data_IF_951885984703
#
_entry.id   IF_951885984703
#
_cell.length_a   1.000
_cell.length_b   1.000
_cell.length_c   1.000
_cell.angle_alpha   90.00
_cell.angle_beta   90.00
_cell.angle_gamma   90.00
#
_symmetry.space_group_name_H-M   'P 1'
#
loop_
_entity.id
_entity.type
_entity.pdbx_description
1 polymer ?
#
# COMPACT_ATOMS: atom_id res chain seq x y z
N UNK A 1 -19.97 -10.00 6.17
CA UNK A 1 -19.96 -9.07 4.67
C UNK A 1 -18.48 -8.19 4.92
N UNK A 2 -18.73 -7.23 6.23
CA UNK A 2 -17.67 -6.53 6.31
C UNK A 2 -15.61 -6.44 6.34
N UNK A 3 -15.52 -7.46 6.82
CA UNK A 3 -14.55 -8.28 7.04
C UNK A 3 -13.90 -9.02 5.39
N UNK A 4 -15.04 -9.37 4.81
CA UNK A 4 -14.60 -9.76 3.19
C UNK A 4 -14.23 -8.37 2.43
N UNK A 5 -15.34 -7.58 2.87
CA UNK A 5 -14.68 -6.23 2.01
C UNK A 5 -13.51 -5.57 2.65
N UNK A 6 -12.94 -5.85 3.71
CA UNK A 6 -11.72 -5.15 3.71
C UNK A 6 -10.89 -5.97 3.09
N UNK A 7 -10.81 -7.65 3.30
CA UNK A 7 -9.71 -8.08 2.57
C UNK A 7 -9.80 -8.01 1.26
N UNK A 8 -11.03 -7.64 0.62
CA UNK A 8 -10.87 -7.61 -1.16
C UNK A 8 -9.85 -6.22 -1.07
N UNK A 9 -10.46 -5.36 -0.63
CA UNK A 9 -9.71 -3.79 -0.70
C UNK A 9 -8.06 -4.10 -0.65
N UNK A 10 -7.80 -4.63 0.24
CA UNK A 10 -6.35 -5.29 0.47
C UNK A 10 -5.69 -5.84 -0.86
N UNK A 11 -6.29 -6.55 -1.59
CA UNK A 11 -6.42 -7.37 -2.63
C UNK A 11 -5.57 -6.05 -3.91
N UNK A 12 -6.63 -5.06 -3.91
CA UNK A 12 -5.99 -4.00 -4.98
C UNK A 12 -4.35 -3.28 -4.96
N UNK A 13 -3.64 -3.82 -3.70
CA UNK A 13 -2.32 -3.20 -4.56
C UNK A 13 -1.58 -4.44 -5.32
N UNK A 14 -2.28 -5.48 -5.47
CA UNK A 14 -1.60 -6.22 -6.85
C UNK A 14 -2.16 -5.60 -7.58
N UNK A 15 -3.27 -5.50 -8.03
CA UNK A 15 -4.09 -4.72 -8.75
C UNK A 15 -3.03 -3.89 -9.52
N UNK A 16 -2.70 -2.74 -8.66
CA UNK A 16 -2.30 -1.54 -8.93
C UNK A 16 -0.46 -1.76 -9.34
N UNK A 17 -0.26 -2.99 -8.95
CA UNK A 17 1.30 -2.99 -9.58
C UNK A 17 1.81 -3.35 -10.59
N UNK A 18 0.48 -4.10 -10.87
CA UNK A 18 0.14 -5.04 -12.63
C UNK A 18 0.04 -3.96 -13.37
N UNK A 19 -0.79 -3.14 -13.39
CA UNK A 19 -1.28 -1.82 -14.52
C UNK A 19 0.43 -1.54 -14.98
N UNK A 20 1.18 -0.83 -14.33
CA UNK A 20 2.28 -0.17 -14.74
C UNK A 20 3.27 -1.39 -15.12
N UNK A 21 3.21 -2.28 -14.86
CA UNK A 21 4.40 -3.66 -15.24
C UNK A 21 4.30 -3.86 -16.83
N UNK A 22 2.90 -3.82 -17.04
CA UNK A 22 2.27 -4.70 -18.41
C UNK A 22 2.43 -3.34 -19.46
N UNK A 23 2.08 -1.72 -18.98
CA UNK A 23 2.54 -0.76 -19.66
C UNK A 23 3.86 -0.48 -20.05
N UNK A 24 5.12 -0.81 -19.33
CA UNK A 24 6.74 -0.80 -19.22
C UNK A 24 6.37 -1.61 -19.79
N UNK A 25 6.16 -2.86 -20.19
CA UNK A 25 6.16 -3.64 -21.81
C UNK A 25 5.84 -3.52 -22.62
N UNK A 26 4.84 -2.35 -22.79
CA UNK A 26 4.37 -2.01 -23.74
C UNK A 26 5.17 -0.81 -24.57
N UNK A 27 5.22 -0.82 -25.86
CA UNK A 27 6.05 0.03 -26.57
C UNK A 27 5.92 1.63 -26.11
N UNK A 28 5.01 1.40 -25.40
CA UNK A 28 4.19 3.46 -25.32
C UNK A 28 5.11 4.13 -24.57
N UNK A 29 6.36 3.90 -24.04
CA UNK A 29 6.86 4.33 -22.96
C UNK A 29 7.33 5.67 -23.02
N UNK A 30 7.22 6.38 -24.71
CA UNK A 30 7.49 7.37 -24.39
C UNK A 30 6.79 8.64 -24.26
N UNK A 31 6.88 9.12 -22.71
CA UNK A 31 6.42 11.00 -22.19
C UNK A 31 5.18 10.50 -21.58
N UNK A 32 4.24 10.01 -22.08
CA UNK A 32 3.18 9.72 -20.93
C UNK A 32 3.05 8.91 -19.97
N UNK A 33 3.98 7.64 -19.94
CA UNK A 33 3.97 6.80 -18.74
C UNK A 33 4.65 7.18 -17.60
N UNK A 34 6.00 8.40 -17.59
CA UNK A 34 6.56 9.00 -16.54
C UNK A 34 5.39 9.98 -16.26
N UNK A 35 4.57 10.85 -16.86
CA UNK A 35 4.01 12.07 -16.31
C UNK A 35 2.69 11.42 -15.27
N UNK A 36 1.97 10.24 -15.92
CA UNK A 36 0.85 9.45 -15.24
C UNK A 36 1.56 8.72 -13.79
N UNK A 37 2.42 7.92 -14.04
CA UNK A 37 3.40 6.99 -12.70
C UNK A 37 3.58 8.31 -11.58
N UNK A 38 3.77 9.57 -11.35
CA UNK A 38 3.60 10.22 -10.32
C UNK A 38 1.75 10.26 -9.85
N UNK A 39 1.18 10.61 -10.67
CA UNK A 39 -0.44 10.76 -10.23
C UNK A 39 -1.02 9.41 -10.06
N UNK A 40 -0.29 8.07 -10.64
CA UNK A 40 -0.42 6.75 -10.42
C UNK A 40 -0.26 6.52 -8.67
N UNK A 41 1.12 6.83 -8.24
CA UNK A 41 1.70 6.74 -7.06
C UNK A 41 0.76 7.38 -6.13
N UNK A 42 0.63 9.12 -6.26
CA UNK A 42 0.02 9.73 -5.06
C UNK A 42 -1.65 9.05 -5.02
N UNK A 43 -2.33 9.00 -5.84
CA UNK A 43 -3.41 8.17 -6.22
C UNK A 43 -3.33 6.51 -5.24
N UNK A 44 -2.40 5.80 -4.95
CA UNK A 44 -1.93 4.63 -4.19
C UNK A 44 -1.82 4.89 -2.58
N UNK A 45 -1.01 6.25 -2.44
CA UNK A 45 -0.99 6.56 -0.99
C UNK A 45 -2.02 6.75 -0.98
N UNK A 46 -2.95 7.71 -1.11
CA UNK A 46 -3.96 8.26 -0.72
C UNK A 46 -5.11 7.05 -1.00
N UNK A 47 -5.26 6.29 -2.07
CA UNK A 47 -6.63 5.02 -1.60
C UNK A 47 -5.65 4.13 -0.45
N UNK A 48 -3.97 3.87 0.22
CA UNK A 48 -3.82 2.91 0.71
C UNK A 48 -4.19 3.74 2.24
N UNK A 49 -3.79 5.12 2.39
CA UNK A 49 -4.21 5.57 3.83
C UNK A 49 -5.88 6.06 4.05
N UNK A 50 -6.59 6.15 3.12
CA UNK A 50 -8.25 5.50 2.97
C UNK A 50 -8.55 4.19 3.53
N UNK A 51 -7.85 3.16 3.26
CA UNK A 51 -7.93 1.91 3.22
C UNK A 51 -7.67 1.85 4.93
N UNK A 52 -6.50 2.41 5.37
CA UNK A 52 -6.51 2.14 6.85
C UNK A 52 -7.25 2.88 7.80
N UNK A 53 -7.48 4.33 7.52
CA UNK A 53 -9.03 4.91 7.77
C UNK A 53 -10.28 4.05 7.76
N UNK A 54 -10.60 3.65 6.85
CA UNK A 54 -11.35 2.60 6.57
C UNK A 54 -11.71 1.52 7.94
N UNK A 55 -10.70 1.22 7.85
CA UNK A 55 -10.22 0.11 8.96
C UNK A 55 -10.25 0.90 10.61
N UNK A 56 -10.16 1.61 10.38
CA UNK A 56 -9.75 2.45 11.74
C UNK A 56 -11.67 2.93 12.33
N UNK A 57 -12.17 3.25 11.11
CA UNK A 57 -13.55 3.36 11.60
C UNK A 57 -14.26 2.00 11.53
N UNK A 58 -13.89 0.86 11.40
CA UNK A 58 -14.81 0.21 11.56
C UNK A 58 -15.20 -0.87 13.14
N UNK A 59 -14.77 0.23 13.79
CA UNK A 59 -15.32 -0.25 15.33
C UNK A 59 -14.50 -1.30 15.63
N UNK A 60 -14.04 -2.09 15.56
CA UNK A 60 -13.39 -3.47 16.41
C UNK A 60 -12.17 -2.80 17.62
N UNK A 61 -11.63 -4.11 18.02
CA UNK A 61 -10.49 -3.28 18.65
C UNK A 61 -9.32 -3.70 17.86
N UNK A 62 -8.49 -2.26 17.90
CA UNK A 62 -7.76 -1.58 17.09
C UNK A 62 -6.86 -2.80 16.50
N UNK A 63 -6.42 -3.77 17.46
CA UNK A 63 -4.96 -5.10 16.91
C UNK A 63 -6.15 -6.25 15.63
N UNK A 64 -7.51 -6.10 15.92
CA UNK A 64 -7.67 -6.90 15.30
C UNK A 64 -8.10 -6.24 13.54
N UNK A 65 -8.56 -5.27 13.48
CA UNK A 65 -8.69 -4.41 12.39
C UNK A 65 -7.43 -4.03 11.54
N UNK A 66 -5.96 -3.71 12.21
CA UNK A 66 -4.75 -3.52 11.68
C UNK A 66 -4.26 -4.89 11.25
N UNK A 67 -4.85 -6.30 11.98
CA UNK A 67 -4.02 -7.04 11.19
C UNK A 67 -4.80 -7.78 10.23
N UNK A 68 -6.67 -7.31 9.92
CA UNK A 68 -7.63 -8.17 9.11
C UNK A 68 -6.88 -6.98 7.65
N UNK A 69 -6.51 -5.66 7.93
CA UNK A 69 -6.35 -4.57 7.00
C UNK A 69 -4.69 -4.33 6.62
N UNK A 70 -4.03 -5.24 7.06
CA UNK A 70 -2.73 -5.68 6.51
C UNK A 70 -1.99 -7.07 6.21
N UNK A 71 -3.37 -8.49 5.92
CA UNK A 71 -3.69 -9.81 6.25
C UNK A 71 -2.63 -9.73 4.66
N UNK A 72 -2.76 -9.53 3.69
CA UNK A 72 -2.29 -9.35 2.51
C UNK A 72 -1.14 -9.00 2.46
N UNK A 73 -1.10 -7.55 3.28
CA UNK A 73 0.18 -7.03 2.92
C UNK A 73 1.30 -8.41 3.51
N UNK A 74 1.48 -8.53 5.10
CA UNK A 74 1.89 -9.14 5.49
C UNK A 74 2.20 -10.80 5.01
N UNK A 75 0.94 -11.58 4.33
CA UNK A 75 1.10 -12.51 3.56
C UNK A 75 2.78 -12.10 2.24
N UNK A 76 2.52 -11.11 1.47
CA UNK A 76 3.17 -10.54 0.09
C UNK A 76 4.38 -10.10 0.58
N UNK A 77 4.74 -9.46 2.08
CA UNK A 77 5.91 -9.46 3.00
C UNK A 77 7.00 -10.86 3.45
N UNK A 78 5.57 -11.37 3.86
CA UNK A 78 6.54 -13.02 4.39
C UNK A 78 7.05 -14.02 3.12
N UNK A 79 6.25 -13.64 1.83
CA UNK A 79 6.57 -14.54 0.45
C UNK A 79 7.70 -13.59 -0.27
N UNK A 80 7.83 -12.26 -0.18
CA UNK A 80 9.00 -11.74 -0.37
C UNK A 80 10.61 -12.10 0.13
N UNK A 81 10.64 -12.09 1.80
CA UNK A 81 11.57 -12.19 2.46
C UNK A 81 11.87 -13.76 2.32
N UNK A 82 11.11 -14.31 2.01
CA UNK A 82 11.05 -15.92 1.62
C UNK A 82 11.52 -16.38 0.24
N UNK A 83 11.24 -15.51 -0.42
CA UNK A 83 11.82 -15.27 -2.16
C UNK A 83 13.37 -14.85 -2.12
N UNK A 84 13.04 -13.55 -1.77
CA UNK A 84 14.77 -12.64 -1.85
C UNK A 84 15.75 -12.79 -0.61
N UNK A 85 15.35 -12.98 0.58
CA UNK A 85 16.28 -12.74 1.29
C UNK A 85 16.77 -14.47 2.07
N UNK A 86 15.93 -15.06 2.19
CA UNK A 86 16.34 -16.53 2.35
C UNK A 86 16.73 -17.56 1.41
N UNK A 87 16.05 -17.75 0.25
CA UNK A 87 16.72 -18.11 -0.65
C UNK A 87 17.80 -17.23 -2.06
N UNK A 88 18.51 -18.80 -2.27
CA UNK A 88 19.69 -18.10 -3.18
C UNK A 88 18.83 -17.94 -4.39
N UNK A 89 19.70 -17.15 -5.88
CA UNK A 89 19.14 -16.70 -6.53
C UNK A 89 18.41 -18.11 -7.56
N UNK A 90 19.58 -19.24 -7.44
CA UNK A 90 18.86 -21.06 -8.48
C UNK A 90 17.66 -21.26 -7.79
N UNK A 91 17.46 -21.13 -6.35
CA UNK A 91 16.34 -21.81 -5.68
C UNK A 91 15.08 -20.90 -5.81
N UNK A 92 15.26 -19.88 -6.17
CA UNK A 92 13.68 -19.33 -6.52
C UNK A 92 12.93 -19.46 -7.20
N UNK A 93 11.86 -19.66 -6.56
CA UNK A 93 10.15 -19.57 -7.80
C UNK A 93 10.52 -18.83 -8.95
N UNK A 94 10.33 -19.38 -10.20
CA UNK A 94 9.83 -19.05 -11.40
C UNK A 94 8.38 -18.33 -11.76
N UNK A 95 8.33 -17.15 -12.28
CA UNK A 95 7.04 -16.62 -12.70
C UNK A 95 6.43 -15.91 -11.52
N UNK A 96 4.65 -16.14 -11.53
CA UNK A 96 4.17 -15.63 -10.84
C UNK A 96 4.43 -15.43 -8.93
N UNK A 97 4.77 -16.35 -8.61
CA UNK A 97 5.16 -16.70 -7.08
C UNK A 97 6.41 -15.60 -6.93
N UNK A 98 7.47 -15.34 -7.66
CA UNK A 98 8.57 -14.48 -7.02
C UNK A 98 7.85 -12.94 -7.70
N UNK A 99 6.64 -12.74 -8.54
CA UNK A 99 6.76 -11.07 -8.52
C UNK A 99 5.64 -10.69 -8.42
N UNK A 100 4.54 -11.69 -7.73
CA UNK A 100 3.47 -10.98 -6.30
C UNK A 100 4.18 -10.37 -5.43
N UNK A 101 4.91 -10.81 -4.82
CA UNK A 101 5.40 -9.84 -3.70
C UNK A 101 6.60 -9.01 -4.00
N UNK A 102 6.94 -8.66 -5.25
CA UNK A 102 7.27 -7.40 -6.32
C UNK A 102 6.15 -6.47 -6.27
N UNK A 103 5.45 -6.50 -6.75
CA UNK A 103 3.84 -6.22 -7.53
C UNK A 103 3.27 -5.37 -6.21
N UNK A 104 3.23 -5.80 -5.25
CA UNK A 104 2.24 -5.18 -4.41
C UNK A 104 2.57 -4.30 -3.90
N UNK A 105 3.87 -3.50 -3.34
CA UNK A 105 4.34 -2.32 -3.26
C UNK A 105 4.90 -1.53 -4.21
N UNK A 106 4.65 -2.20 -5.51
CA UNK A 106 5.07 -0.59 -6.49
C UNK A 106 4.30 0.07 -6.26
N UNK A 107 3.35 0.49 -5.96
CA UNK A 107 2.42 2.18 -6.18
C UNK A 107 3.39 3.15 -5.50
N UNK A 108 4.55 2.53 -4.55
CA UNK A 108 5.28 3.38 -3.39
C UNK A 108 6.47 3.28 -4.44
N UNK A 109 7.17 2.72 -5.10
CA UNK A 109 8.46 2.44 -5.31
C UNK A 109 9.29 3.20 -6.01
N UNK A 110 8.86 4.39 -6.38
CA UNK A 110 9.37 5.57 -6.71
C UNK A 110 9.67 6.29 -5.87
N UNK A 111 8.66 6.82 -5.08
CA UNK A 111 9.10 7.70 -3.87
C UNK A 111 9.62 7.25 -2.56
N UNK A 112 9.50 5.57 -2.42
CA UNK A 112 10.82 5.26 -1.74
C UNK A 112 12.45 5.32 -2.38
N UNK A 113 12.39 5.17 -3.66
CA UNK A 113 13.66 5.08 -3.77
C UNK A 113 13.89 6.68 -4.26
N UNK A 114 13.43 7.41 -4.69
CA UNK A 114 13.78 8.62 -4.61
C UNK A 114 14.04 9.25 -3.36
N UNK A 115 13.61 9.00 -2.60
CA UNK A 115 13.78 9.51 -1.37
C UNK A 115 15.59 8.54 -0.11
N UNK A 116 15.56 7.60 -0.84
CA UNK A 116 16.80 6.53 -0.74
C UNK A 116 18.21 7.24 -1.23
N UNK A 117 17.65 7.95 -2.55
CA UNK A 117 18.84 8.80 -3.05
C UNK A 117 19.40 9.68 -2.55
N UNK A 118 18.33 10.57 -1.72
CA UNK A 118 18.95 11.65 -0.93
C UNK A 118 19.96 11.18 0.31
N UNK A 119 20.14 10.14 0.37
CA UNK A 119 20.39 9.61 1.89
C UNK A 119 22.11 8.51 1.37
N UNK A 120 21.74 7.47 0.58
CA UNK A 120 22.67 6.70 0.06
C UNK A 120 22.55 6.70 -1.85
N UNK A 121 24.10 6.89 -2.23
CA UNK A 121 24.03 6.42 -3.67
C UNK A 121 24.04 4.93 -3.93
N UNK A 122 24.34 3.75 -2.71
CA UNK A 122 24.06 2.30 -2.70
C UNK A 122 23.11 1.99 -2.86
N UNK A 123 22.28 1.84 -3.86
CA UNK A 123 20.40 1.67 -3.68
C UNK A 123 20.50 -0.50 -3.72
N UNK A 124 20.46 -1.25 -3.05
CA UNK A 124 20.57 -2.37 -3.08
C UNK A 124 18.39 -2.79 -4.43
N UNK A 125 18.09 -3.43 -4.81
CA UNK A 125 16.44 -3.64 -5.02
C UNK A 125 16.14 -3.85 -3.98
N UNK A 126 16.78 -5.42 -3.20
CA UNK A 126 16.56 -6.27 -2.07
C UNK A 126 16.14 -4.97 -0.62
N UNK A 127 16.74 -4.13 -0.37
CA UNK A 127 16.53 -3.11 0.29
C UNK A 127 15.50 -2.15 0.21
N UNK A 128 15.16 -1.68 -0.98
CA UNK A 128 14.26 -0.82 -1.69
C UNK A 128 13.27 -0.75 -0.94
N UNK A 129 12.76 -2.59 -1.82
CA UNK A 129 11.41 -2.91 -1.25
C UNK A 129 11.11 -3.30 -0.03
N UNK A 130 11.95 -3.95 0.75
CA UNK A 130 11.65 -3.65 1.85
C UNK A 130 11.10 -2.59 2.82
N UNK A 131 11.58 -1.35 2.33
CA UNK A 131 11.24 0.13 2.97
C UNK A 131 9.72 0.51 2.08
N UNK A 132 9.66 -0.19 0.73
CA UNK A 132 8.33 -0.01 0.54
C UNK A 132 7.22 -0.42 1.31
N UNK A 133 7.63 -1.58 1.79
CA UNK A 133 6.53 -2.13 2.40
C UNK A 133 6.53 -1.82 3.68
N UNK A 134 7.57 -1.13 4.59
CA UNK A 134 7.44 -0.24 5.63
C UNK A 134 7.16 0.76 5.29
N UNK A 135 7.22 1.74 4.56
CA UNK A 135 6.37 2.58 4.01
C UNK A 135 4.79 2.75 3.68
N UNK A 136 4.44 1.53 3.21
CA UNK A 136 3.18 1.31 3.24
C UNK A 136 2.28 0.97 4.23
N UNK A 137 3.26 0.28 5.53
CA UNK A 137 2.44 0.08 6.68
C UNK A 137 2.49 1.41 7.58
N UNK A 138 3.41 2.81 7.23
CA UNK A 138 3.08 3.67 8.01
C UNK A 138 1.90 4.01 7.13
N UNK A 139 1.79 4.56 5.60
CA UNK A 139 0.93 5.12 5.36
C UNK A 139 -0.52 4.76 5.80
N UNK A 140 -0.56 3.02 6.27
CA UNK A 140 -1.69 2.75 6.74
C UNK A 140 -2.15 2.92 8.32
N UNK A 141 -1.23 2.99 9.27
CA UNK A 141 -1.34 3.39 9.92
C UNK A 141 -1.77 5.00 10.65
N UNK A 142 -1.05 5.53 9.70
CA UNK A 142 -1.48 6.87 9.57
C UNK A 142 -2.83 7.43 9.19
N UNK A 143 -3.14 6.44 8.03
CA UNK A 143 -4.96 6.51 7.71
C UNK A 143 -5.68 5.80 8.81
N UNK A 144 -5.29 4.83 9.46
CA UNK A 144 -6.16 3.99 10.60
C UNK A 144 -6.03 5.00 11.86
N UNK A 145 -5.10 5.87 12.46
CA UNK A 145 -5.31 6.59 13.57
C UNK A 145 -6.48 7.77 13.23
N UNK A 146 -6.23 8.51 12.32
CA UNK A 146 -7.71 9.14 11.40
C UNK A 146 -8.54 8.96 11.78
N UNK A 147 -8.55 7.63 11.01
CA UNK A 147 -9.83 7.03 10.79
C UNK A 147 -10.60 6.99 12.18
N UNK A 148 -9.98 6.72 13.16
CA UNK A 148 -9.96 6.42 14.68
C UNK A 148 -10.10 7.84 15.53
N UNK A 149 -9.99 8.54 15.12
CA UNK A 149 -10.17 9.69 16.08
C UNK A 149 -11.72 10.33 16.39
N UNK A 150 -12.17 9.98 17.03
CA UNK A 150 -13.72 10.56 17.24
C UNK A 150 -13.74 12.35 16.24
N UNK A 151 -14.68 11.87 15.67
CA UNK A 151 -15.01 13.18 15.06
C UNK A 151 -15.45 13.64 16.01
N UNK A 152 -14.90 14.78 16.46
CA UNK A 152 -15.72 15.84 17.18
C UNK A 152 -16.72 16.30 16.31
N UNK A 153 -18.13 16.15 17.00
CA UNK A 153 -18.89 16.42 16.42
C UNK A 153 -19.22 17.79 15.77
N UNK A 154 -19.30 17.29 14.36
CA UNK A 154 -20.04 18.18 13.46
C UNK A 154 -21.12 18.83 14.30
N UNK A 155 -21.18 20.50 14.95
CA UNK A 155 -21.67 21.29 15.82
C UNK A 155 -23.79 20.54 15.16
N UNK A 156 -24.28 20.28 16.32
CA UNK A 156 -26.13 20.27 16.76
C UNK A 156 -26.08 21.76 16.27
N UNK A 157 -26.17 22.75 15.92
CA UNK A 157 -27.00 23.95 15.97
C UNK A 157 -28.45 23.27 16.54
N UNK A 158 -27.97 23.43 18.02
CA UNK A 158 -29.42 23.81 19.32
C UNK A 158 -30.29 24.62 18.75
N UNK A 159 -31.37 24.03 17.86
CA UNK A 159 -31.85 25.46 17.32
C UNK A 159 -33.14 24.73 17.44
N UNK A 160 -33.60 24.61 18.11
CA UNK A 160 -35.07 24.36 18.90
C UNK A 160 -35.59 25.96 18.56
N UNK A 161 -36.34 26.21 17.39
CA UNK A 161 -37.08 27.68 18.08
C UNK A 161 -38.37 27.04 17.54
N UNK A 162 -39.34 26.70 18.16
CA UNK A 162 -41.23 26.66 18.12
C UNK A 162 -41.38 27.98 18.90
N UNK A 163 -41.81 28.37 17.88
CA UNK A 163 -42.96 29.99 18.05
C UNK A 163 -43.96 29.67 16.96
#
# INVERSE_FOLDING_TARGET
>A
MRNAKILLLTMIPFLWGFIPTVFVESAWVNTLYFRYVHVWEIAFILFWGWVGSYCGRAGQKAYKSILIGNATWLLSLGLYVWQFQLLDGTQRSVGILSLLPQLFPFGVLSTVFKMMTLFTRNITQNSGFILCYLYMLGIFLIGFYFGRMPRARQGSPAGTWQA
#
